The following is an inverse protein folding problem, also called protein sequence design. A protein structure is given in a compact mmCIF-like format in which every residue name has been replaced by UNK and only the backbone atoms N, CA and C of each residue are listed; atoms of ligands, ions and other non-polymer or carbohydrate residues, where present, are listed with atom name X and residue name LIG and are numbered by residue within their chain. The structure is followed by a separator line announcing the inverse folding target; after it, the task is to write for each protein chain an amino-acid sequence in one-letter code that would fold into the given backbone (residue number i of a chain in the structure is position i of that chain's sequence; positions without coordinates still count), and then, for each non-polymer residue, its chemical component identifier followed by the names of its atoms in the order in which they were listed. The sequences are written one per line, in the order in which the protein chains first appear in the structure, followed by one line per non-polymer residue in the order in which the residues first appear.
data_IF_563535237634
#
_entry.id   IF_563535237634
#
_cell.length_a   1.000
_cell.length_b   1.000
_cell.length_c   1.000
_cell.angle_alpha   90.00
_cell.angle_beta   90.00
_cell.angle_gamma   90.00
#
_symmetry.space_group_name_H-M   'P 1'
#
loop_
_entity.id
_entity.type
_entity.pdbx_description
1 polymer ?
#
# COMPACT_ATOMS: atom_id res chain seq x y z
N UNK A 1 16.30 -17.38 7.34
CA UNK A 1 16.12 -16.51 9.21
C UNK A 1 17.33 -15.83 9.44
N UNK A 2 16.36 -14.48 9.98
CA UNK A 2 17.75 -13.58 9.52
C UNK A 2 18.94 -13.93 11.04
N UNK A 3 20.03 -13.40 10.73
CA UNK A 3 21.00 -13.01 11.69
C UNK A 3 21.06 -11.97 12.41
N UNK A 4 21.26 -12.84 13.78
CA UNK A 4 20.98 -11.70 15.27
C UNK A 4 21.69 -10.17 15.21
N UNK A 5 22.35 -10.21 14.12
CA UNK A 5 23.33 -9.25 13.97
C UNK A 5 22.68 -7.99 12.86
N UNK A 6 21.72 -8.36 12.38
CA UNK A 6 20.77 -7.88 11.22
C UNK A 6 19.47 -7.13 11.81
N UNK A 7 19.35 -5.72 11.30
CA UNK A 7 18.49 -5.18 12.02
C UNK A 7 17.33 -5.70 11.31
N UNK A 8 15.99 -5.96 11.95
CA UNK A 8 14.93 -5.75 11.32
C UNK A 8 13.59 -4.75 11.24
N UNK A 9 13.91 -4.23 10.00
CA UNK A 9 12.85 -2.66 9.71
C UNK A 9 11.70 -2.80 9.88
N UNK A 10 10.97 -4.15 9.52
CA UNK A 10 9.86 -4.06 9.21
C UNK A 10 9.43 -5.59 9.40
N UNK A 11 8.06 -6.11 9.99
CA UNK A 11 7.47 -7.54 10.31
C UNK A 11 5.75 -7.72 10.08
N UNK A 12 5.46 -8.58 10.08
CA UNK A 12 3.66 -8.85 9.78
C UNK A 12 3.43 -10.25 10.18
N UNK A 13 2.27 -9.90 10.61
CA UNK A 13 2.42 -11.94 11.31
C UNK A 13 0.57 -12.12 10.83
N UNK A 14 0.29 -12.86 10.05
CA UNK A 14 -1.03 -13.21 9.31
C UNK A 14 -1.27 -14.19 9.72
N UNK A 15 -2.87 -14.42 10.49
CA UNK A 15 -3.71 -15.53 11.04
C UNK A 15 -4.61 -15.71 10.22
N UNK A 16 -4.49 -16.95 9.89
CA UNK A 16 -5.70 -17.34 8.83
C UNK A 16 -7.12 -17.41 10.14
N UNK A 17 -8.70 -16.91 9.80
CA UNK A 17 -9.71 -17.25 10.50
C UNK A 17 -10.29 -18.60 10.45
N UNK A 18 -11.13 -18.70 10.52
CA UNK A 18 -12.16 -19.79 10.56
C UNK A 18 -12.76 -19.66 9.32
N UNK A 19 -13.34 -18.61 8.73
CA UNK A 19 -13.98 -17.90 7.77
C UNK A 19 -13.21 -18.57 6.35
N UNK A 20 -13.95 -18.91 5.36
CA UNK A 20 -13.04 -19.11 4.04
C UNK A 20 -11.85 -18.51 4.10
N UNK A 21 -11.40 -17.25 3.59
CA UNK A 21 -10.41 -16.78 3.57
C UNK A 21 -10.26 -15.13 4.33
N UNK A 22 -10.63 -14.73 5.30
CA UNK A 22 -10.64 -14.20 6.10
C UNK A 22 -9.68 -13.77 6.79
N UNK A 23 -8.49 -13.45 6.77
CA UNK A 23 -7.24 -13.15 7.54
C UNK A 23 -7.04 -11.97 8.30
N UNK A 24 -6.43 -12.54 9.55
CA UNK A 24 -6.15 -10.83 10.55
C UNK A 24 -4.83 -11.08 10.65
N UNK A 25 -4.49 -9.39 10.60
CA UNK A 25 -2.70 -9.00 10.48
C UNK A 25 -2.65 -7.81 11.00
N UNK A 26 -1.10 -8.48 11.70
CA UNK A 26 -0.67 -7.58 13.04
C UNK A 26 0.99 -6.98 12.22
N UNK A 27 0.58 -5.95 11.96
CA UNK A 27 1.92 -4.64 11.08
C UNK A 27 2.30 -3.70 12.00
N UNK A 28 3.36 -3.99 12.49
CA UNK A 28 4.10 -2.83 13.24
C UNK A 28 3.12 -2.31 14.68
N UNK A 29 2.39 -3.91 14.81
CA UNK A 29 1.61 -2.79 16.21
C UNK A 29 0.09 -2.99 15.75
N UNK A 30 -0.43 -3.01 14.49
CA UNK A 30 -1.05 -2.25 14.04
C UNK A 30 -2.19 -3.71 13.87
N UNK A 31 -3.24 -3.64 14.11
CA UNK A 31 -4.69 -4.61 13.63
C UNK A 31 -5.17 -4.58 12.04
N UNK A 32 -5.06 -4.88 11.17
CA UNK A 32 -5.46 -5.35 9.94
C UNK A 32 -6.08 -6.35 9.56
N UNK A 33 -6.89 -6.13 9.24
CA UNK A 33 -7.52 -7.48 8.37
C UNK A 33 -7.71 -7.51 6.40
N UNK A 34 -7.59 -8.78 6.23
CA UNK A 34 -7.44 -8.87 4.99
C UNK A 34 -8.46 -10.75 4.37
N UNK A 35 -9.66 -10.38 3.15
CA UNK A 35 -10.10 -11.21 2.66
C UNK A 35 -10.39 -11.20 1.10
N UNK A 36 -10.83 -12.07 1.30
CA UNK A 36 -11.16 -11.98 -0.76
C UNK A 36 -12.94 -11.44 -0.62
N UNK A 37 -13.05 -10.61 -1.80
CA UNK A 37 -14.55 -10.34 -2.03
C UNK A 37 -15.40 -11.77 -2.39
N UNK A 38 -16.91 -11.13 -2.01
CA UNK A 38 -17.81 -11.75 -2.26
C UNK A 38 -18.25 -12.94 -3.49
N UNK A 39 -17.72 -12.37 -4.60
CA UNK A 39 -17.50 -12.86 -5.59
C UNK A 39 -16.32 -14.02 -6.50
N UNK A 40 -14.98 -13.80 -4.93
CA UNK A 40 -14.20 -15.01 -4.77
C UNK A 40 -14.27 -15.51 -3.43
N UNK A 41 -15.44 -15.69 -3.45
CA UNK A 41 -15.44 -16.95 -2.10
C UNK A 41 -15.20 -16.19 -0.70
N UNK A 42 -15.28 -15.20 -0.56
CA UNK A 42 -14.67 -13.91 0.55
C UNK A 42 -16.02 -13.92 1.29
N UNK A 43 -15.72 -13.10 2.34
CA UNK A 43 -16.46 -12.40 2.74
C UNK A 43 -16.90 -11.01 3.04
N UNK A 44 -15.70 -10.21 2.48
CA UNK A 44 -15.07 -9.12 2.03
C UNK A 44 -15.31 -8.09 3.46
N UNK A 45 -14.81 -8.79 4.46
CA UNK A 45 -14.20 -8.58 5.37
C UNK A 45 -12.93 -7.61 5.73
N UNK A 46 -12.45 -7.52 4.64
CA UNK A 46 -10.91 -6.66 4.42
C UNK A 46 -10.72 -6.85 3.15
N UNK A 47 -9.47 -5.70 2.38
CA UNK A 47 -9.10 -5.62 1.55
C UNK A 47 -8.60 -6.84 1.01
N UNK A 48 -8.83 -7.24 -0.28
CA UNK A 48 -7.94 -8.67 -0.89
C UNK A 48 -6.39 -8.04 -0.82
N UNK A 49 -5.18 -9.66 -1.35
CA UNK A 49 -3.69 -9.22 -0.96
C UNK A 49 -3.19 -8.38 -1.61
N UNK A 50 -3.63 -7.99 -2.95
CA UNK A 50 -3.06 -7.11 -3.97
C UNK A 50 -3.77 -6.11 -3.53
N UNK A 51 -4.75 -5.36 -3.03
CA UNK A 51 -5.39 -4.40 -2.29
C UNK A 51 -4.37 -3.45 -1.20
N UNK A 52 -4.00 -5.15 -0.18
CA UNK A 52 -2.77 -4.51 0.74
C UNK A 52 -1.35 -3.84 0.18
N UNK A 53 -1.36 -4.69 -1.22
CA UNK A 53 -0.03 -4.73 -1.69
C UNK A 53 -0.07 -3.52 -1.85
N UNK A 54 -1.21 -2.92 -2.96
CA UNK A 54 -0.78 -1.33 -3.36
C UNK A 54 -1.33 -0.42 -2.38
N UNK A 55 -1.78 -0.86 -1.63
CA UNK A 55 -1.75 0.34 -0.17
C UNK A 55 -0.19 0.79 0.75
N UNK A 56 0.56 -0.76 0.58
CA UNK A 56 1.95 -0.16 1.15
C UNK A 56 2.83 0.49 -0.30
N UNK A 57 2.63 0.41 -1.61
CA UNK A 57 3.23 1.21 -2.01
C UNK A 57 2.68 2.40 -2.27
N UNK A 58 1.66 2.77 -2.23
CA UNK A 58 0.79 4.03 -2.38
C UNK A 58 1.43 4.97 -0.89
N UNK A 59 1.23 4.21 -0.21
CA UNK A 59 1.86 5.29 1.35
C UNK A 59 3.14 4.94 1.13
N UNK A 60 4.46 4.30 0.93
CA UNK A 60 5.65 4.68 0.35
C UNK A 60 5.44 5.69 -0.21
N UNK A 61 4.95 6.13 -1.51
CA UNK A 61 4.89 6.95 -2.70
C UNK A 61 4.64 8.44 -1.80
N UNK A 62 3.83 8.05 -0.86
CA UNK A 62 3.00 9.59 -0.82
C UNK A 62 4.17 9.85 0.64
N UNK A 63 4.35 9.39 1.29
CA UNK A 63 5.28 9.26 2.64
C UNK A 63 6.59 10.08 1.71
N UNK A 64 6.99 9.62 0.80
CA UNK A 64 8.36 10.01 0.42
C UNK A 64 8.19 11.14 -0.10
N UNK A 65 7.23 11.56 -1.22
CA UNK A 65 6.67 12.51 -1.86
C UNK A 65 6.72 13.76 -0.66
N UNK A 66 6.05 13.49 0.62
CA UNK A 66 5.90 14.39 1.70
C UNK A 66 7.38 14.76 2.61
N UNK A 67 8.03 14.21 2.40
CA UNK A 67 9.69 14.18 2.97
C UNK A 67 10.04 14.96 2.37
N UNK A 68 10.41 14.31 0.84
CA UNK A 68 11.21 15.43 0.09
C UNK A 68 10.50 16.95 -0.06
N UNK A 69 9.27 17.08 -0.11
CA UNK A 69 8.31 18.69 0.12
C UNK A 69 8.73 19.01 1.03
N UNK A 70 8.86 18.95 2.36
CA UNK A 70 9.51 19.26 3.62
C UNK A 70 10.79 19.62 3.42
N UNK A 71 11.82 19.03 2.81
CA UNK A 71 13.15 19.40 3.27
C UNK A 71 13.46 20.58 1.63
N UNK A 72 12.55 20.72 0.96
CA UNK A 72 12.54 21.72 0.18
C UNK A 72 11.91 22.43 0.02
N UNK A 73 10.95 23.00 1.54
CA UNK A 73 10.00 23.78 1.95
C UNK A 73 8.97 24.07 0.69
N UNK A 74 8.86 22.82 0.45
CA UNK A 74 7.41 23.26 -0.95
C UNK A 74 6.34 23.40 -0.14
N UNK A 75 5.18 24.29 -0.16
CA UNK A 75 3.82 24.66 0.25
C UNK A 75 3.19 23.47 0.09
N UNK A 76 3.30 21.82 0.23
CA UNK A 76 2.51 20.76 -0.09
C UNK A 76 1.02 20.76 0.74
N UNK A 77 0.43 20.46 0.03
CA UNK A 77 -0.94 20.42 1.05
C UNK A 77 -1.42 19.15 1.13
N UNK A 78 -0.99 18.24 0.09
CA UNK A 78 -1.39 16.59 0.18
C UNK A 78 -0.97 16.20 -1.06
N UNK A 79 -0.85 14.84 -1.08
CA UNK A 79 -0.59 13.52 -1.42
C UNK A 79 -1.64 13.01 -2.22
N UNK A 80 -2.22 12.79 -3.51
CA UNK A 80 -2.85 11.34 -3.57
C UNK A 80 -2.24 10.94 -4.64
N UNK A 81 -2.32 9.36 -3.99
CA UNK A 81 -1.52 8.22 -5.46
C UNK A 81 -2.79 7.14 -5.48
N UNK A 82 -3.00 6.52 -6.50
CA UNK A 82 -3.96 6.14 -7.20
C UNK A 82 -3.31 5.26 -7.73
N UNK A 83 -3.49 3.71 -7.35
CA UNK A 83 -2.36 2.63 -7.87
C UNK A 83 -3.59 1.44 -8.46
N UNK A 84 -3.29 1.12 -9.39
CA UNK A 84 -4.05 0.24 -10.10
C UNK A 84 -3.23 -1.04 -10.56
N UNK A 85 -3.57 -2.49 -10.47
CA UNK A 85 -3.57 -3.53 -11.29
C UNK A 85 -4.19 -4.28 -12.17
N UNK A 86 -3.40 -4.10 -13.75
CA UNK A 86 -3.55 -4.79 -14.53
C UNK A 86 -3.07 -5.64 -15.07
N UNK A 87 -4.13 -6.63 -15.53
CA UNK A 87 -4.14 -7.96 -16.26
C UNK A 87 -4.48 -7.80 -17.65
N UNK A 88 -3.83 -7.62 -18.56
CA UNK A 88 -4.24 -7.78 -20.36
C UNK A 88 -4.45 -9.50 -20.63
N UNK A 89 -3.36 -10.14 -20.06
CA UNK A 89 -2.73 -11.55 -20.76
C UNK A 89 -2.12 -12.33 -19.45
N UNK A 90 -2.07 -13.66 -19.88
CA UNK A 90 -0.93 -14.02 -18.61
C UNK A 90 0.01 -13.83 -18.54
N UNK A 91 0.50 -12.75 -19.66
CA UNK A 91 2.43 -12.53 -19.62
C UNK A 91 2.59 -11.18 -19.60
N UNK A 92 1.12 -10.32 -19.44
CA UNK A 92 1.15 -8.91 -19.38
C UNK A 92 0.48 -8.41 -18.55
N UNK A 93 1.15 -7.69 -17.41
CA UNK A 93 0.60 -7.34 -16.59
C UNK A 93 1.19 -6.18 -15.85
N UNK A 94 0.94 -5.03 -15.09
CA UNK A 94 1.55 -3.68 -14.76
C UNK A 94 0.68 -2.99 -13.82
N UNK A 95 1.41 -2.30 -12.56
CA UNK A 95 0.63 -1.49 -11.92
C UNK A 95 0.89 -0.14 -12.69
N UNK A 96 -0.38 0.60 -12.94
CA UNK A 96 -0.53 2.33 -13.01
C UNK A 96 -0.62 3.12 -11.46
N UNK A 97 0.07 3.98 -11.69
CA UNK A 97 0.22 4.88 -10.41
C UNK A 97 0.34 6.01 -10.89
N UNK A 98 -1.21 7.02 -10.58
CA UNK A 98 -1.05 8.08 -10.72
C UNK A 98 -0.93 8.82 -9.58
N UNK A 99 0.16 10.02 -9.70
CA UNK A 99 0.00 10.86 -8.47
C UNK A 99 -0.37 12.42 -8.28
N UNK A 100 -0.95 12.72 -7.76
CA UNK A 100 -1.57 14.12 -7.65
C UNK A 100 -1.24 14.55 -6.77
N UNK A 101 -0.32 16.01 -6.75
CA UNK A 101 0.27 16.77 -6.05
C UNK A 101 -0.81 18.42 -5.62
N UNK A 102 -1.39 18.39 -4.44
CA UNK A 102 -1.82 19.62 -4.22
C UNK A 102 -1.35 20.75 -3.05
N UNK A 103 -1.12 21.82 -3.69
CA UNK A 103 -0.79 22.87 -3.01
C UNK A 103 0.65 23.72 -3.39
N UNK A 104 1.17 23.07 -4.45
CA UNK A 104 2.48 23.43 -4.88
C UNK A 104 2.02 24.18 -6.61
N UNK A 105 2.99 25.01 -7.12
CA UNK A 105 2.23 25.53 -8.43
C UNK A 105 3.40 24.40 -9.34
N UNK A 106 3.14 25.28 -10.44
CA UNK A 106 3.49 24.21 -11.88
C UNK A 106 5.18 24.26 -11.22
N UNK A 107 5.93 24.63 -11.22
CA UNK A 107 7.22 24.45 -11.61
C UNK A 107 7.50 24.04 -10.05
N UNK A 108 6.81 23.71 -8.88
CA UNK A 108 7.32 23.03 -7.79
C UNK A 108 6.98 21.52 -8.19
N UNK A 109 6.26 21.75 -9.02
CA UNK A 109 5.27 20.09 -9.61
C UNK A 109 6.16 19.18 -10.70
N UNK A 110 7.07 19.94 -11.35
CA UNK A 110 7.81 20.04 -12.13
C UNK A 110 8.90 19.24 -11.48
#
# INVERSE_FOLDING_TARGET
MSDDRDPIVASATVTSEDKPYGVRIDAGGHALRGDEPVGQGGADTGPPPFGLLLSGLGACTAITLRMYAERQGWPLAGVDVKLTYVVKDKNTRWIDRLITLRGIDDEQSA
#
